data_IF_802354049455
#
_entry.id   IF_802354049455
#
_cell.length_a   1.000
_cell.length_b   1.000
_cell.length_c   1.000
_cell.angle_alpha   90.00
_cell.angle_beta   90.00
_cell.angle_gamma   90.00
#
_symmetry.space_group_name_H-M   'P 1'
#
loop_
_entity.id
_entity.type
_entity.pdbx_description
1 polymer ?
#
# COMPACT_ATOMS: atom_id res chain seq x y z
N UNK A 1 50.30 33.21 45.39
CA UNK A 1 50.71 34.43 43.78
C UNK A 1 50.67 32.35 43.16
N UNK A 2 50.23 31.81 42.21
CA UNK A 2 48.96 32.91 41.61
C UNK A 2 48.03 31.69 40.99
N UNK A 3 46.93 32.05 40.80
CA UNK A 3 45.37 31.58 40.79
C UNK A 3 45.67 31.02 39.07
N UNK A 4 45.08 30.00 38.23
CA UNK A 4 44.31 29.56 37.02
C UNK A 4 43.41 29.32 37.41
N UNK A 5 42.11 29.49 37.08
CA UNK A 5 40.70 29.24 36.61
C UNK A 5 40.38 28.81 35.53
N UNK A 6 39.66 27.68 35.41
CA UNK A 6 38.67 27.45 34.36
C UNK A 6 38.74 27.24 33.02
N UNK A 7 38.30 26.41 32.06
CA UNK A 7 36.79 25.77 32.17
C UNK A 7 36.38 24.66 31.55
N UNK A 8 35.78 23.65 32.58
CA UNK A 8 35.18 22.68 31.96
C UNK A 8 33.87 22.84 31.49
N UNK A 9 33.73 22.94 30.02
CA UNK A 9 32.66 23.39 29.17
C UNK A 9 32.17 22.01 28.80
N UNK A 10 31.00 21.70 29.69
CA UNK A 10 30.08 21.07 30.17
C UNK A 10 29.18 21.08 29.36
N UNK A 11 29.22 21.19 27.61
CA UNK A 11 27.86 21.19 26.66
C UNK A 11 27.24 20.21 26.92
N UNK A 12 25.57 20.43 27.32
CA UNK A 12 24.38 19.66 27.34
C UNK A 12 24.28 19.79 25.97
N UNK A 13 24.57 18.87 25.19
CA UNK A 13 23.95 18.62 23.85
C UNK A 13 22.29 17.90 24.15
N UNK A 14 21.52 18.80 23.47
CA UNK A 14 20.22 18.28 23.88
C UNK A 14 19.85 17.26 22.58
N UNK A 15 20.29 16.52 22.75
CA UNK A 15 19.27 15.15 21.89
C UNK A 15 18.44 16.26 21.68
N UNK A 16 17.58 16.20 20.88
CA UNK A 16 16.24 16.88 20.16
C UNK A 16 16.18 15.15 19.83
N UNK A 17 15.30 14.46 20.64
CA UNK A 17 15.22 13.23 19.68
C UNK A 17 14.10 13.71 18.65
N UNK A 18 14.21 13.74 17.98
CA UNK A 18 13.37 13.33 16.91
C UNK A 18 12.93 12.10 17.03
N UNK A 19 11.30 12.52 17.23
CA UNK A 19 10.39 10.87 18.38
C UNK A 19 10.51 10.34 16.54
N UNK A 20 11.40 9.90 16.21
CA UNK A 20 11.35 9.15 15.35
C UNK A 20 10.42 7.78 15.86
N UNK A 21 9.05 8.19 15.39
CA UNK A 21 7.69 7.59 15.68
C UNK A 21 8.19 6.13 15.19
N UNK A 22 7.93 4.98 16.31
CA UNK A 22 8.62 3.96 15.38
C UNK A 22 7.58 3.24 14.91
N UNK A 23 7.35 2.81 13.71
CA UNK A 23 6.04 2.31 13.17
C UNK A 23 5.35 1.38 13.93
N UNK A 24 3.89 1.61 14.28
CA UNK A 24 3.17 1.38 14.66
C UNK A 24 2.75 -0.48 14.70
N UNK A 25 2.87 -1.25 15.06
CA UNK A 25 2.19 -2.51 15.04
C UNK A 25 0.45 -2.92 14.78
N UNK A 26 0.18 -2.04 15.62
CA UNK A 26 -1.34 -1.57 14.99
C UNK A 26 -2.00 -1.46 13.95
N UNK A 27 -1.11 -0.16 13.47
CA UNK A 27 -1.14 0.53 12.18
C UNK A 27 -0.60 -0.31 10.83
N UNK A 28 0.23 -1.22 11.40
CA UNK A 28 0.96 -2.33 9.92
C UNK A 28 -0.78 -3.24 10.44
N UNK A 29 -0.99 -3.81 10.98
CA UNK A 29 -2.03 -4.39 11.21
C UNK A 29 -3.55 -4.08 9.96
N UNK A 30 -3.88 -2.66 10.84
CA UNK A 30 -5.18 -1.89 9.89
C UNK A 30 -4.23 -2.08 8.49
N UNK A 31 -2.96 -1.58 7.85
CA UNK A 31 -2.94 -1.90 6.35
C UNK A 31 -3.00 -3.06 6.09
N UNK A 32 -2.65 -4.18 6.38
CA UNK A 32 -3.05 -5.36 6.39
C UNK A 32 -4.37 -5.79 6.07
N UNK A 33 -5.20 -5.68 6.91
CA UNK A 33 -6.59 -5.71 7.31
C UNK A 33 -6.81 -4.98 6.40
N UNK A 34 -6.69 -4.17 5.69
CA UNK A 34 -7.39 -2.92 5.08
C UNK A 34 -7.14 -3.77 3.06
N UNK A 35 -6.07 -4.08 3.21
CA UNK A 35 -5.51 -4.67 2.04
C UNK A 35 -6.47 -6.23 1.86
N UNK A 36 -6.49 -7.01 2.55
CA UNK A 36 -7.04 -8.33 3.02
C UNK A 36 -8.67 -8.10 3.04
N UNK A 37 -9.41 -6.59 2.64
CA UNK A 37 -10.91 -6.69 2.79
C UNK A 37 -11.61 -6.97 4.71
N UNK A 38 -10.71 -6.88 5.52
CA UNK A 38 -10.98 -6.48 6.65
C UNK A 38 -11.54 -5.76 7.53
N UNK A 39 -11.72 -4.76 6.79
CA UNK A 39 -12.05 -3.62 7.51
C UNK A 39 -13.62 -3.17 7.01
N UNK A 40 -14.19 -2.52 7.92
CA UNK A 40 -15.63 -1.75 7.88
C UNK A 40 -15.39 -0.65 7.74
N UNK A 41 -16.73 0.08 7.26
CA UNK A 41 -16.59 1.39 6.43
C UNK A 41 -15.98 2.48 7.64
N UNK A 42 -16.27 2.41 8.95
CA UNK A 42 -15.84 3.21 10.07
C UNK A 42 -14.21 3.16 10.37
N UNK A 43 -13.58 1.99 10.72
CA UNK A 43 -12.64 1.65 10.38
C UNK A 43 -11.45 2.05 8.81
N UNK A 44 -12.25 2.35 8.24
CA UNK A 44 -11.21 3.17 6.92
C UNK A 44 -11.49 4.49 7.14
N UNK A 45 -12.39 4.85 7.14
CA UNK A 45 -12.78 6.36 6.85
C UNK A 45 -11.68 6.93 8.67
N UNK A 46 -11.62 6.69 9.79
CA UNK A 46 -10.59 6.63 10.97
C UNK A 46 -9.18 6.24 10.02
N UNK A 47 -9.03 5.25 9.55
CA UNK A 47 -7.56 4.89 9.26
C UNK A 47 -7.50 6.25 8.30
N UNK A 48 -7.80 6.44 7.24
CA UNK A 48 -7.36 7.49 5.90
C UNK A 48 -7.42 8.74 6.15
N UNK A 49 -8.36 9.37 7.52
CA UNK A 49 -8.11 10.55 7.90
C UNK A 49 -6.91 10.77 9.16
N UNK A 50 -6.38 9.36 9.33
CA UNK A 50 -4.74 9.50 10.07
C UNK A 50 -4.09 9.78 8.98
N UNK A 51 -3.91 8.96 8.03
CA UNK A 51 -2.78 9.11 6.76
C UNK A 51 -3.11 10.26 6.14
N UNK A 52 -4.77 11.08 5.63
CA UNK A 52 -4.47 12.47 5.10
C UNK A 52 -3.70 13.33 6.47
N UNK A 53 -3.71 13.37 7.60
CA UNK A 53 -3.26 13.97 8.72
C UNK A 53 -1.84 13.70 8.93
N UNK A 54 -1.29 12.63 8.32
CA UNK A 54 -0.23 12.40 8.05
C UNK A 54 0.37 11.67 9.81
N UNK A 55 -0.83 11.34 9.96
CA UNK A 55 -0.74 10.56 11.72
C UNK A 55 -0.51 8.65 11.65
N UNK A 56 -0.21 8.89 10.40
CA UNK A 56 0.18 6.88 10.36
C UNK A 56 1.72 6.92 10.52
N UNK A 57 2.45 6.51 11.51
CA UNK A 57 4.11 6.55 12.00
C UNK A 57 5.03 5.59 10.58
N UNK A 58 5.69 6.12 10.26
CA UNK A 58 6.51 5.81 9.09
C UNK A 58 6.03 5.04 8.12
N UNK A 59 4.61 5.47 7.79
CA UNK A 59 3.98 5.06 6.36
C UNK A 59 4.20 6.44 5.58
N UNK A 60 5.21 6.66 4.32
CA UNK A 60 5.86 7.45 3.67
C UNK A 60 4.53 7.55 2.15
N UNK A 61 4.55 8.32 1.76
CA UNK A 61 4.27 8.32 -0.01
C UNK A 61 5.97 8.30 -0.55
N UNK A 62 5.65 7.88 -1.44
CA UNK A 62 6.95 7.74 -2.07
C UNK A 62 6.71 8.97 -3.77
N UNK A 63 7.72 9.43 -3.70
CA UNK A 63 7.53 10.45 -5.16
C UNK A 63 7.69 9.83 -6.09
N UNK A 64 6.63 9.69 -7.60
CA UNK A 64 6.71 8.96 -8.67
C UNK A 64 7.90 8.74 -8.99
N UNK A 65 8.63 7.50 -9.57
CA UNK A 65 10.03 7.34 -10.19
C UNK A 65 9.90 6.60 -11.40
N UNK A 66 10.43 6.62 -12.46
CA UNK A 66 10.12 5.42 -13.26
C UNK A 66 10.67 4.17 -13.18
N UNK A 67 9.92 3.20 -12.87
CA UNK A 67 9.60 1.72 -12.48
C UNK A 67 9.41 1.70 -10.79
N UNK A 68 8.25 2.24 -10.64
CA UNK A 68 7.90 2.41 -9.21
C UNK A 68 6.85 1.34 -9.40
N UNK A 69 5.94 1.52 -7.85
CA UNK A 69 4.61 1.25 -7.84
C UNK A 69 3.90 2.72 -8.08
N UNK A 70 3.33 2.29 -8.89
CA UNK A 70 1.98 3.79 -9.13
C UNK A 70 1.47 4.24 -7.98
N UNK A 71 1.46 5.64 -7.35
CA UNK A 71 0.97 5.99 -5.94
C UNK A 71 1.19 5.21 -5.05
N UNK A 72 2.99 5.11 -4.79
CA UNK A 72 3.62 4.26 -3.79
C UNK A 72 3.78 4.87 -2.34
N UNK A 73 2.81 4.07 -1.28
CA UNK A 73 3.13 4.46 -0.23
C UNK A 73 4.63 3.04 0.34
N UNK A 74 5.30 3.67 1.21
CA UNK A 74 6.36 2.44 1.95
C UNK A 74 6.05 2.84 3.86
N UNK A 75 6.19 1.55 4.11
CA UNK A 75 6.55 1.40 5.55
C UNK A 75 7.75 1.09 5.88
N UNK A 76 7.97 1.27 7.32
CA UNK A 76 9.39 1.23 7.69
C UNK A 76 9.75 -0.31 8.35
N UNK A 77 8.25 -0.74 8.43
CA UNK A 77 8.13 -2.13 8.79
C UNK A 77 7.63 -3.03 7.65
N UNK A 78 8.03 -4.52 7.66
CA UNK A 78 7.30 -4.58 6.45
C UNK A 78 5.32 -5.40 7.25
N UNK A 79 4.59 -5.32 5.96
CA UNK A 79 2.94 -5.32 5.99
C UNK A 79 3.27 -7.00 5.67
N UNK A 80 2.26 -7.74 6.56
CA UNK A 80 2.04 -9.36 6.19
C UNK A 80 0.62 -9.83 5.79
N UNK A 81 0.41 -9.72 4.49
CA UNK A 81 -1.09 -9.78 4.23
C UNK A 81 -1.18 -10.77 2.85
N UNK A 82 -2.03 -11.66 2.74
CA UNK A 82 -2.26 -12.53 1.58
C UNK A 82 -1.65 -13.29 1.38
N UNK A 83 -1.03 -13.73 3.31
CA UNK A 83 0.62 -14.91 2.73
C UNK A 83 1.53 -14.40 2.50
N UNK A 84 2.09 -13.38 1.82
CA UNK A 84 3.10 -12.74 1.57
C UNK A 84 3.54 -11.77 2.22
N UNK A 85 4.54 -10.74 2.28
CA UNK A 85 5.39 -9.40 3.24
C UNK A 85 5.80 -8.44 2.06
N UNK A 86 5.34 -7.48 2.68
CA UNK A 86 5.93 -5.86 1.67
C UNK A 86 5.70 -4.99 2.56
N UNK A 87 7.17 -4.08 1.83
CA UNK A 87 6.69 -2.68 2.60
C UNK A 87 6.03 -1.39 2.12
N UNK A 88 5.47 -2.19 0.65
CA UNK A 88 4.63 -1.10 -0.18
C UNK A 88 3.06 -1.22 -0.55
N UNK A 89 3.02 -0.52 -0.68
CA UNK A 89 1.08 -0.33 -0.61
C UNK A 89 0.73 1.02 -1.62
N UNK A 90 -0.25 0.13 -3.04
CA UNK A 90 -0.28 1.62 -4.01
C UNK A 90 -1.72 1.83 -3.09
N UNK A 91 -1.57 3.35 -2.91
CA UNK A 91 -3.09 3.70 -2.51
C UNK A 91 -4.05 4.32 -3.58
N UNK A 92 -4.62 3.52 -4.32
CA UNK A 92 -5.63 4.08 -5.33
C UNK A 92 -6.13 5.30 -5.21
N UNK A 93 -7.15 4.76 -3.78
CA UNK A 93 -8.04 5.93 -3.51
C UNK A 93 -8.14 5.99 -1.70
N UNK A 94 -9.04 6.75 -1.23
CA UNK A 94 -9.19 6.76 0.08
C UNK A 94 -10.15 5.16 0.92
N UNK A 95 -10.95 4.54 -0.38
CA UNK A 95 -11.41 3.26 -0.32
C UNK A 95 -10.94 1.83 -0.82
N UNK A 96 -9.62 2.57 -1.46
CA UNK A 96 -8.83 1.00 -2.28
C UNK A 96 -7.32 1.12 -2.03
N UNK A 97 -6.65 0.19 -1.41
CA UNK A 97 -5.40 0.10 -1.06
C UNK A 97 -5.04 -1.38 -1.60
N UNK A 98 -3.99 -1.22 -2.16
CA UNK A 98 -3.28 -2.68 -2.90
C UNK A 98 -1.89 -2.99 -1.81
N UNK A 99 -1.64 -4.09 -1.99
CA UNK A 99 -0.62 -4.51 -1.51
C UNK A 99 0.43 -4.66 -2.56
N UNK A 100 2.04 -4.05 -2.64
CA UNK A 100 2.59 -4.28 -4.42
C UNK A 100 3.52 -5.28 -3.69
N UNK A 101 3.61 -6.16 -3.98
CA UNK A 101 4.10 -7.72 -4.31
C UNK A 101 5.03 -7.72 -5.81
N UNK A 102 6.27 -7.94 -4.92
CA UNK A 102 7.33 -8.01 -5.97
C UNK A 102 7.46 -8.96 -7.57
N UNK A 103 7.63 -8.71 -8.64
CA UNK A 103 7.58 -9.93 -9.54
C UNK A 103 8.82 -9.50 -10.70
N UNK A 104 9.11 -10.52 -11.12
CA UNK A 104 10.03 -10.59 -12.48
C UNK A 104 9.42 -9.80 -13.36
N UNK A 105 10.57 -8.71 -13.87
CA UNK A 105 9.94 -8.12 -14.69
C UNK A 105 9.63 -8.90 -16.48
N UNK A 106 8.47 -8.62 -16.82
CA UNK A 106 7.64 -9.03 -17.60
C UNK A 106 7.21 -10.83 -17.32
N UNK A 107 7.34 -11.63 -16.40
CA UNK A 107 6.42 -12.83 -15.63
C UNK A 107 4.76 -12.18 -14.73
N UNK A 108 5.15 -10.90 -14.82
CA UNK A 108 3.90 -10.06 -13.37
C UNK A 108 2.78 -10.69 -14.18
N UNK A 109 2.24 -11.09 -15.51
CA UNK A 109 0.87 -10.99 -15.93
C UNK A 109 0.35 -12.87 -15.36
N UNK A 110 1.90 -13.76 -15.84
CA UNK A 110 1.92 -15.23 -15.92
C UNK A 110 1.52 -15.12 -14.13
N UNK A 111 2.17 -14.64 -12.76
CA UNK A 111 2.85 -15.19 -11.70
C UNK A 111 1.05 -14.04 -10.85
N UNK A 112 0.60 -13.05 -11.65
CA UNK A 112 -0.70 -12.53 -11.62
C UNK A 112 -1.88 -13.54 -11.96
N UNK A 113 -1.76 -14.59 -12.70
CA UNK A 113 -2.64 -15.81 -13.13
C UNK A 113 -2.99 -16.51 -11.92
N UNK A 114 -1.55 -17.26 -11.36
CA UNK A 114 -1.63 -17.99 -10.81
C UNK A 114 -2.48 -17.53 -9.03
N UNK A 115 -2.00 -16.33 -8.97
CA UNK A 115 -2.57 -15.48 -7.30
C UNK A 115 -4.09 -15.57 -7.54
N UNK A 116 -4.40 -15.23 -9.12
CA UNK A 116 -5.81 -14.87 -9.09
C UNK A 116 -6.57 -16.51 -9.04
N UNK A 117 -5.77 -17.48 -9.47
CA UNK A 117 -6.30 -18.77 -9.51
C UNK A 117 -6.24 -19.03 -8.13
N UNK A 118 -5.09 -19.46 -7.22
CA UNK A 118 -5.24 -19.39 -5.89
C UNK A 118 -5.79 -18.52 -4.83
N UNK A 119 -6.68 -17.42 -5.06
CA UNK A 119 -7.44 -16.76 -4.75
C UNK A 119 -9.09 -17.03 -5.25
N UNK A 120 -9.03 -17.60 -6.72
CA UNK A 120 -10.32 -18.16 -6.87
C UNK A 120 -11.47 -17.62 -7.32
N UNK A 121 -12.25 -17.53 -7.84
CA UNK A 121 -13.92 -16.84 -8.63
C UNK A 121 -12.99 -15.00 -9.21
N UNK A 122 -12.00 -14.83 -9.55
CA UNK A 122 -11.58 -13.72 -10.29
C UNK A 122 -11.63 -13.55 -11.53
N UNK A 123 -11.91 -12.76 -12.19
CA UNK A 123 -12.07 -12.75 -13.51
C UNK A 123 -12.44 -10.81 -14.00
N UNK A 124 -11.48 -10.97 -15.23
CA UNK A 124 -11.01 -8.92 -15.68
C UNK A 124 -12.86 -8.51 -16.19
N UNK A 125 -12.76 -6.95 -15.99
CA UNK A 125 -14.10 -7.02 -16.74
C UNK A 125 -13.66 -6.53 -18.03
N UNK A 126 -14.92 -6.36 -18.94
CA UNK A 126 -14.86 -6.40 -20.68
C UNK A 126 -14.50 -5.10 -20.84
N UNK A 127 -14.17 -3.79 -20.04
CA UNK A 127 -13.14 -3.06 -20.03
C UNK A 127 -12.12 -3.01 -20.61
N UNK A 128 -11.39 -3.58 -19.30
CA UNK A 128 -9.85 -4.17 -19.06
C UNK A 128 -9.85 -5.02 -20.56
N UNK A 129 -10.69 -5.80 -20.72
CA UNK A 129 -9.98 -6.60 -22.16
C UNK A 129 -9.67 -6.27 -23.12
N UNK A 130 -10.92 -5.11 -23.57
CA UNK A 130 -10.89 -4.22 -24.25
C UNK A 130 -9.67 -3.14 -24.45
N UNK A 131 -8.82 -2.51 -23.28
CA UNK A 131 -8.17 -1.85 -23.00
C UNK A 131 -6.87 -2.79 -23.87
N UNK A 132 -6.39 -3.69 -23.38
CA UNK A 132 -5.50 -4.57 -23.84
C UNK A 132 -5.28 -4.73 -25.45
N UNK A 133 -6.95 -5.25 -25.86
CA UNK A 133 -7.16 -5.50 -27.23
C UNK A 133 -7.13 -4.48 -28.30
N UNK A 134 -7.26 -3.04 -27.81
CA UNK A 134 -7.75 -1.53 -28.53
C UNK A 134 -6.58 -0.84 -28.09
N UNK A 135 -6.17 -0.51 -27.02
CA UNK A 135 -5.37 0.52 -26.65
C UNK A 135 -4.09 0.27 -26.42
N UNK A 136 -3.17 -0.77 -26.42
CA UNK A 136 -2.22 -1.29 -26.43
C UNK A 136 -1.77 -1.28 -24.69
N UNK A 137 -2.54 -1.60 -23.89
CA UNK A 137 -2.23 -1.79 -22.53
C UNK A 137 -1.95 -2.98 -22.60
N UNK A 138 -1.23 -2.98 -21.33
CA UNK A 138 -0.02 -4.49 -20.76
C UNK A 138 -0.38 -4.25 -19.52
N UNK A 139 -1.16 -5.29 -19.02
CA UNK A 139 -1.74 -5.61 -18.02
C UNK A 139 -2.88 -6.53 -17.85
N UNK A 140 -3.48 -6.96 -16.34
CA UNK A 140 -4.47 -8.01 -16.29
C UNK A 140 -5.04 -7.11 -14.96
N UNK A 141 -6.98 -6.73 -15.07
CA UNK A 141 -7.22 -6.37 -14.13
C UNK A 141 -8.13 -7.53 -13.24
N UNK A 142 -7.97 -8.69 -12.71
CA UNK A 142 -8.69 -9.48 -12.11
C UNK A 142 -9.72 -8.85 -10.79
N UNK A 143 -10.77 -9.03 -10.72
CA UNK A 143 -11.10 -8.70 -9.65
C UNK A 143 -12.59 -9.91 -8.94
N UNK A 144 -13.00 -9.37 -8.00
CA UNK A 144 -13.70 -10.33 -7.16
C UNK A 144 -14.56 -9.47 -6.30
N UNK A 145 -15.96 -9.81 -6.49
CA UNK A 145 -16.96 -9.44 -5.47
C UNK A 145 -17.01 -9.95 -3.97
N UNK A 146 -16.87 -9.43 -2.91
CA UNK A 146 -16.85 -10.56 -1.98
C UNK A 146 -17.76 -9.29 -0.85
N UNK A 147 -19.38 -9.90 -0.97
CA UNK A 147 -20.22 -9.09 -0.20
C UNK A 147 -20.39 -7.08 -0.89
N UNK A 148 -19.90 -6.67 0.10
CA UNK A 148 -20.11 -5.46 -0.49
C UNK A 148 -18.35 -4.60 -0.34
N UNK A 149 -17.65 -5.39 -0.92
CA UNK A 149 -16.48 -5.57 -0.98
C UNK A 149 -15.59 -5.96 -2.15
N UNK A 150 -14.20 -5.42 -2.42
CA UNK A 150 -13.79 -5.85 -4.15
C UNK A 150 -12.46 -6.39 -3.62
N UNK A 151 -12.06 -7.42 -4.42
CA UNK A 151 -10.66 -7.97 -4.26
C UNK A 151 -10.20 -7.75 -5.51
N UNK A 152 -9.23 -6.99 -5.44
CA UNK A 152 -8.44 -6.11 -6.94
C UNK A 152 -7.25 -6.78 -7.33
N UNK A 153 -6.75 -7.76 -8.19
CA UNK A 153 -5.24 -7.80 -8.42
C UNK A 153 -5.02 -6.96 -9.96
N UNK A 154 -4.56 -6.33 -9.73
CA UNK A 154 -3.96 -5.36 -10.90
C UNK A 154 -2.16 -5.59 -11.52
N UNK A 155 -2.03 -5.75 -12.53
CA UNK A 155 -0.74 -5.36 -13.13
C UNK A 155 -0.89 -4.57 -14.19
N UNK A 156 -0.21 -3.67 -14.31
CA UNK A 156 -0.19 -2.61 -15.52
C UNK A 156 1.60 -2.31 -15.25
N UNK A 157 2.17 -3.04 -16.87
CA UNK A 157 3.38 -3.04 -16.56
C UNK A 157 4.10 -1.56 -17.50
N UNK A 158 3.30 -0.83 -17.72
CA UNK A 158 3.71 0.71 -17.91
C UNK A 158 3.87 1.54 -16.94
N UNK A 159 2.66 1.60 -16.21
CA UNK A 159 2.87 2.03 -15.00
C UNK A 159 3.83 1.77 -14.00
N UNK A 160 3.60 0.45 -13.76
CA UNK A 160 4.58 -0.31 -12.38
C UNK A 160 5.21 -1.71 -12.93
N UNK A 161 5.95 -1.96 -13.94
CA UNK A 161 7.05 -2.75 -14.25
C UNK A 161 7.44 -3.64 -12.90
N UNK A 162 7.38 -4.94 -13.08
CA UNK A 162 8.03 -5.64 -11.87
C UNK A 162 6.83 -5.91 -10.96
N UNK A 163 6.02 -5.14 -10.52
CA UNK A 163 4.82 -5.00 -9.72
C UNK A 163 3.89 -5.86 -9.97
N UNK A 164 3.22 -6.51 -8.94
CA UNK A 164 1.75 -7.13 -8.68
C UNK A 164 1.15 -6.30 -7.65
N UNK A 165 -0.36 -5.62 -8.21
CA UNK A 165 -0.62 -4.74 -7.08
C UNK A 165 -2.28 -5.53 -6.31
N UNK A 166 -2.27 -6.32 -5.25
CA UNK A 166 -2.96 -6.81 -4.79
C UNK A 166 -3.53 -6.57 -3.61
N UNK A 167 -5.24 -6.39 -3.38
CA UNK A 167 -5.80 -5.87 -2.57
C UNK A 167 -7.36 -5.87 -2.33
N UNK A 168 -7.97 -4.52 -1.93
CA UNK A 168 -9.23 -4.41 -1.60
C UNK A 168 -9.85 -2.91 -2.10
N UNK A 169 -10.67 -2.86 -2.22
CA UNK A 169 -11.91 -1.64 -2.96
C UNK A 169 -12.91 -2.04 -1.78
N UNK A 170 -13.33 -1.06 -1.50
CA UNK A 170 -14.57 -0.51 -0.15
C UNK A 170 -15.50 0.44 -0.66
N UNK A 171 -15.50 1.05 -2.06
CA UNK A 171 -16.87 1.72 -2.85
C UNK A 171 -18.35 1.50 -1.96
N UNK A 172 -18.51 0.02 -2.44
CA UNK A 172 -19.70 -0.89 -2.13
C UNK A 172 -20.25 -0.64 -0.83
N UNK A 173 -19.45 -0.10 0.16
CA UNK A 173 -19.96 -0.21 1.43
C UNK A 173 -20.46 1.13 1.66
N UNK A 174 -19.72 2.24 1.16
CA UNK A 174 -20.42 3.74 1.42
C UNK A 174 -21.23 4.36 0.38
N UNK A 175 -21.80 3.35 -0.75
CA UNK A 175 -23.01 3.66 -1.55
C UNK A 175 -23.99 2.98 -0.70
N UNK A 176 -25.59 3.95 -0.49
CA UNK A 176 -26.45 3.39 0.10
C UNK A 176 -27.11 2.26 -0.34
N UNK A 177 -27.64 1.38 -0.58
CA UNK A 177 -28.38 0.34 -1.01
C UNK A 177 -29.30 0.90 -1.59
N UNK A 178 -29.77 1.72 -2.61
CA UNK A 178 -30.68 2.39 -3.35
C UNK A 178 -32.00 0.85 -3.17
#
# INVERSE_FOLDING_TARGET
MKFVQALTCAACSVVIAASAHAQSTTDLRTIARFVECKLDAREIDSFIGRVDNGAVPGLTSQPPQAKTVDLAWETQKPIQAWGTTSNLVSIVSPRQMLLAIPATEGEEISIARQWAARIGGMSEGAGTISLRENAQWRGVDYRKTVDKKEIRLLVDQQESPGWILLGCGYDKLFTNSN
#
